data_IF_347414071648
#
_entry.id   IF_347414071648
#
_cell.length_a   1.000
_cell.length_b   1.000
_cell.length_c   1.000
_cell.angle_alpha   90.00
_cell.angle_beta   90.00
_cell.angle_gamma   90.00
#
_symmetry.space_group_name_H-M   'P 1'
#
loop_
_entity.id
_entity.type
_entity.pdbx_description
1 polymer ?
#
# COMPACT_ATOMS: atom_id res chain seq x y z
N UNK A 1 17.40 1.43 24.30
CA UNK A 1 16.05 1.45 24.37
C UNK A 1 14.84 0.89 23.41
N UNK A 2 13.35 0.52 23.90
CA UNK A 2 12.25 0.29 23.30
C UNK A 2 11.88 1.22 22.19
N UNK A 3 11.60 0.41 20.98
CA UNK A 3 11.60 1.60 19.98
C UNK A 3 9.53 1.37 19.56
N UNK A 4 8.99 2.01 20.08
CA UNK A 4 7.41 2.06 19.63
C UNK A 4 7.40 1.31 18.09
N UNK A 5 8.31 2.57 17.44
CA UNK A 5 7.83 2.25 15.76
C UNK A 5 9.35 2.75 15.17
N UNK A 6 9.20 1.43 14.09
CA UNK A 6 10.02 2.02 13.11
C UNK A 6 9.50 2.08 11.83
N UNK A 7 9.88 3.42 11.05
CA UNK A 7 9.84 4.46 9.64
C UNK A 7 10.86 3.78 8.79
N UNK A 8 10.23 2.72 8.11
CA UNK A 8 11.02 2.15 6.74
C UNK A 8 10.89 3.14 5.68
N UNK A 9 11.96 2.79 4.77
CA UNK A 9 11.91 4.40 4.02
C UNK A 9 12.51 3.83 2.95
N UNK A 10 11.73 2.84 1.97
CA UNK A 10 12.74 2.12 0.57
C UNK A 10 13.11 3.57 -0.44
N UNK A 11 14.28 3.68 -0.54
CA UNK A 11 14.99 4.84 -1.28
C UNK A 11 15.83 4.01 -2.35
N UNK A 12 15.80 4.77 -3.82
CA UNK A 12 16.50 4.73 -4.72
C UNK A 12 16.43 5.79 -5.69
N UNK A 13 17.83 6.14 -6.21
CA UNK A 13 17.74 7.58 -6.70
C UNK A 13 16.88 8.53 -5.78
N UNK A 14 17.12 9.06 -4.50
CA UNK A 14 15.87 9.37 -4.16
C UNK A 14 16.74 11.29 -2.93
N UNK A 15 18.19 11.10 -3.42
CA UNK A 15 18.87 12.18 -3.10
C UNK A 15 18.36 13.41 -2.79
N UNK A 16 17.39 13.77 -3.71
CA UNK A 16 16.42 14.91 -3.63
C UNK A 16 15.34 14.93 -2.63
N UNK A 17 14.78 13.93 -2.71
CA UNK A 17 13.39 13.95 -1.81
C UNK A 17 13.53 13.47 -0.87
N UNK A 18 14.15 13.12 -0.65
CA UNK A 18 14.81 11.70 0.99
C UNK A 18 14.62 12.56 2.15
N UNK A 19 15.47 14.23 2.09
CA UNK A 19 15.54 14.95 3.15
C UNK A 19 14.07 15.17 3.91
N UNK A 20 13.05 15.79 2.82
CA UNK A 20 11.99 16.12 3.58
C UNK A 20 11.19 15.15 4.19
N UNK A 21 11.38 13.74 3.75
CA UNK A 21 10.55 12.89 4.37
C UNK A 21 10.94 12.51 6.02
N UNK A 22 12.89 12.26 5.84
CA UNK A 22 13.34 12.24 7.16
C UNK A 22 12.70 13.18 8.14
N UNK A 23 13.10 14.97 7.86
CA UNK A 23 13.20 15.49 8.73
C UNK A 23 11.39 16.05 9.11
N UNK A 24 10.41 15.43 8.30
CA UNK A 24 8.59 15.13 8.87
C UNK A 24 8.69 14.52 9.94
N UNK A 25 9.11 13.36 9.48
CA UNK A 25 9.13 12.67 10.63
C UNK A 25 9.61 12.76 12.19
N UNK A 26 11.61 13.30 11.82
CA UNK A 26 12.29 13.60 12.83
C UNK A 26 11.50 14.98 13.80
N UNK A 27 10.45 16.07 13.01
CA UNK A 27 10.17 16.87 13.56
C UNK A 27 8.51 16.48 14.15
N UNK A 28 7.78 16.31 13.66
CA UNK A 28 6.95 15.90 13.96
C UNK A 28 6.60 14.56 15.27
N UNK A 29 7.60 14.00 15.28
CA UNK A 29 8.22 13.35 16.97
C UNK A 29 8.67 13.32 17.83
N UNK A 30 9.16 15.27 17.20
CA UNK A 30 10.04 15.96 18.62
C UNK A 30 10.96 15.24 18.84
N UNK A 31 11.77 15.02 17.75
CA UNK A 31 13.16 14.16 18.14
C UNK A 31 12.92 12.80 18.96
N UNK A 32 11.99 12.30 19.24
CA UNK A 32 12.16 11.28 20.17
C UNK A 32 12.60 9.97 19.79
N UNK A 33 13.49 9.83 21.23
CA UNK A 33 14.11 8.51 21.16
C UNK A 33 13.61 7.09 21.10
N UNK A 34 12.32 7.17 21.19
CA UNK A 34 11.41 5.43 21.10
C UNK A 34 11.10 5.65 19.85
N UNK A 35 11.54 6.03 18.39
CA UNK A 35 11.14 6.33 17.62
C UNK A 35 12.50 5.24 16.50
N UNK A 36 12.24 4.72 15.54
CA UNK A 36 13.03 4.27 14.78
C UNK A 36 12.96 4.55 13.39
N UNK A 37 14.26 5.14 12.63
CA UNK A 37 13.93 5.30 10.91
C UNK A 37 14.91 4.44 10.31
N UNK A 38 14.69 3.61 9.27
CA UNK A 38 15.46 2.62 8.78
C UNK A 38 15.47 3.56 7.33
N UNK A 39 16.38 4.01 6.70
CA UNK A 39 16.32 4.32 5.13
C UNK A 39 17.20 2.88 4.33
N UNK A 40 16.10 2.65 3.76
CA UNK A 40 17.08 1.34 3.19
C UNK A 40 17.40 2.03 1.80
N UNK A 41 18.62 2.23 1.29
CA UNK A 41 19.47 2.31 -0.29
C UNK A 41 19.24 1.49 -1.18
N UNK A 42 18.54 1.04 -1.94
CA UNK A 42 18.35 -0.07 -3.01
C UNK A 42 19.36 0.06 -4.04
N UNK A 43 20.20 0.46 -3.88
CA UNK A 43 21.44 0.39 -4.72
C UNK A 43 21.49 1.39 -5.81
N UNK A 44 21.62 2.95 -5.26
CA UNK A 44 21.50 3.83 -5.76
C UNK A 44 21.99 4.33 -6.44
N UNK A 45 22.36 5.20 -7.76
CA UNK A 45 23.18 5.49 -8.28
C UNK A 45 23.96 7.46 -8.52
N UNK A 46 23.24 7.77 -7.59
CA UNK A 46 23.02 9.30 -7.15
C UNK A 46 23.64 9.53 -5.70
N UNK A 47 23.37 10.72 -4.58
CA UNK A 47 24.05 10.61 -3.41
C UNK A 47 23.19 9.84 -2.46
N UNK A 48 21.91 9.71 -2.95
CA UNK A 48 20.85 8.62 -2.15
C UNK A 48 21.94 7.73 -0.49
N UNK A 49 22.87 6.75 -0.75
CA UNK A 49 23.85 6.24 -0.20
C UNK A 49 24.28 7.44 0.77
N UNK A 50 25.34 8.06 0.47
CA UNK A 50 26.00 9.19 1.49
C UNK A 50 25.09 9.71 2.02
N UNK A 51 23.54 10.61 1.86
CA UNK A 51 22.80 11.03 2.55
C UNK A 51 22.68 10.33 3.90
N UNK A 52 22.02 9.05 3.27
CA UNK A 52 21.61 7.99 4.17
C UNK A 52 22.78 8.11 5.59
N UNK A 53 24.12 7.76 4.64
CA UNK A 53 25.11 7.32 6.15
C UNK A 53 25.58 9.47 6.79
N UNK A 54 24.99 10.11 5.78
CA UNK A 54 25.33 11.53 6.75
C UNK A 54 23.94 11.80 7.98
N UNK A 55 22.69 11.32 7.38
CA UNK A 55 21.60 11.17 8.25
C UNK A 55 21.60 10.33 9.74
N UNK A 56 22.51 9.11 9.54
CA UNK A 56 22.86 7.65 10.72
C UNK A 56 23.74 8.47 11.38
N UNK A 57 24.51 9.20 10.91
CA UNK A 57 26.28 9.85 11.73
C UNK A 57 25.00 11.24 12.74
N UNK A 58 24.11 11.89 12.08
CA UNK A 58 23.79 13.16 12.48
C UNK A 58 23.15 12.18 13.94
N UNK A 59 21.98 11.79 13.41
CA UNK A 59 20.76 11.20 14.96
C UNK A 59 21.29 9.65 15.22
N UNK A 60 22.49 8.84 15.63
CA UNK A 60 22.64 8.11 16.19
C UNK A 60 21.62 7.37 17.15
N UNK A 61 20.84 6.18 16.85
CA UNK A 61 19.98 5.38 18.11
C UNK A 61 18.61 5.96 17.18
N UNK A 62 18.49 6.98 16.25
CA UNK A 62 17.12 6.96 15.73
C UNK A 62 16.90 6.79 14.34
N UNK A 63 18.41 7.39 13.41
CA UNK A 63 18.24 6.57 12.21
C UNK A 63 19.24 5.30 12.26
N UNK A 64 19.07 4.71 11.13
CA UNK A 64 19.82 3.71 10.41
C UNK A 64 19.96 3.72 8.82
N UNK A 65 20.82 3.56 8.60
CA UNK A 65 21.31 3.17 7.13
C UNK A 65 21.37 1.95 6.75
N UNK A 66 20.67 1.37 5.21
CA UNK A 66 20.74 -0.33 4.87
C UNK A 66 20.76 -0.08 3.57
N UNK A 67 22.17 -0.46 3.19
CA UNK A 67 22.67 -0.51 1.81
C UNK A 67 22.26 -1.94 1.16
N UNK A 68 22.17 -1.85 0.09
CA UNK A 68 21.88 -3.19 -0.87
C UNK A 68 22.19 -3.30 -1.82
N UNK A 69 22.19 -4.07 -2.76
CA UNK A 69 22.10 -4.46 -4.22
C UNK A 69 20.91 -4.36 -4.71
N UNK A 70 20.62 -3.28 -5.70
CA UNK A 70 19.01 -3.19 -6.02
C UNK A 70 18.10 -4.30 -6.26
N UNK A 71 17.31 -4.63 -5.69
CA UNK A 71 16.00 -5.43 -5.74
C UNK A 71 14.87 -4.79 -5.84
N UNK A 72 14.52 -3.62 -6.08
CA UNK A 72 13.31 -2.99 -6.00
C UNK A 72 12.64 -2.50 -4.97
N UNK A 73 11.50 -1.62 -4.85
CA UNK A 73 10.53 -1.34 -3.79
C UNK A 73 10.19 -2.43 -3.00
N UNK A 74 9.89 -3.72 -3.19
CA UNK A 74 9.49 -4.32 -2.75
C UNK A 74 10.80 -5.02 -1.94
N UNK A 75 11.96 -5.10 -1.76
CA UNK A 75 12.54 -5.67 -1.62
C UNK A 75 13.07 -4.90 -0.77
N UNK A 76 13.39 -4.00 -0.94
CA UNK A 76 13.86 -2.73 0.13
C UNK A 76 12.94 -2.25 1.56
N UNK A 77 11.08 -2.53 1.17
CA UNK A 77 10.79 -2.79 2.03
C UNK A 77 11.13 -4.04 3.17
N UNK A 78 11.06 -4.87 2.76
CA UNK A 78 11.18 -6.47 3.37
C UNK A 78 12.77 -5.99 4.12
N UNK A 79 13.66 -5.44 3.76
CA UNK A 79 15.36 -5.30 4.30
C UNK A 79 14.77 -4.14 5.37
N UNK A 80 13.56 -3.10 5.29
CA UNK A 80 13.63 -1.95 6.30
C UNK A 80 12.84 -3.33 7.65
N UNK A 81 12.01 -3.95 7.04
CA UNK A 81 11.27 -5.13 7.97
C UNK A 81 11.97 -5.75 8.46
N UNK A 82 12.57 -6.60 7.97
CA UNK A 82 13.87 -7.27 9.13
C UNK A 82 14.71 -6.68 9.96
N UNK A 83 14.84 -5.35 9.50
CA UNK A 83 16.09 -4.79 10.59
C UNK A 83 15.05 -4.27 11.67
N UNK A 84 13.51 -4.09 11.34
CA UNK A 84 12.71 -3.20 12.17
C UNK A 84 13.37 -3.28 13.90
N UNK A 85 13.17 -2.82 14.61
CA UNK A 85 13.30 -3.07 15.95
C UNK A 85 11.89 -2.24 16.73
N UNK A 86 10.91 -1.82 15.96
CA UNK A 86 9.96 -1.12 16.99
C UNK A 86 8.91 -1.77 16.95
N UNK A 87 7.84 -1.79 17.60
CA UNK A 87 6.84 -2.61 18.14
C UNK A 87 5.61 -2.34 16.78
N UNK A 88 5.79 -1.42 16.48
CA UNK A 88 4.95 -0.94 14.88
C UNK A 88 6.00 -1.11 13.72
N UNK A 89 5.31 -0.92 13.03
CA UNK A 89 6.63 -0.98 11.55
C UNK A 89 5.38 -0.01 10.77
N UNK A 90 6.06 1.09 10.15
CA UNK A 90 5.42 1.77 8.87
C UNK A 90 6.12 1.88 7.65
N UNK A 91 5.75 1.92 6.40
CA UNK A 91 6.34 2.49 5.92
C UNK A 91 5.97 3.47 4.80
N UNK A 92 6.91 4.55 4.91
CA UNK A 92 6.62 6.22 3.98
C UNK A 92 7.77 6.02 2.85
N UNK A 93 6.99 6.63 1.37
CA UNK A 93 7.99 6.14 0.25
C UNK A 93 8.95 7.90 0.48
N UNK A 94 9.86 7.35 0.09
CA UNK A 94 11.32 8.67 -0.02
C UNK A 94 11.17 9.57 -0.49
N UNK A 95 9.90 9.94 -1.29
CA UNK A 95 9.57 10.95 -2.16
C UNK A 95 8.10 11.78 -1.34
N UNK A 96 7.73 11.13 -0.37
CA UNK A 96 6.41 11.61 0.55
C UNK A 96 6.70 11.73 1.99
N UNK A 97 5.81 12.31 2.59
CA UNK A 97 6.45 12.75 4.31
C UNK A 97 5.31 12.43 5.04
N UNK A 98 5.19 12.84 6.54
CA UNK A 98 3.84 12.90 7.36
C UNK A 98 3.64 14.20 7.93
N UNK A 99 2.47 14.30 8.42
CA UNK A 99 1.72 15.81 8.91
C UNK A 99 2.17 15.51 10.16
N UNK A 100 3.18 16.45 10.70
CA UNK A 100 3.70 16.17 12.24
C UNK A 100 2.86 16.53 13.24
N UNK A 101 1.39 17.30 13.37
CA UNK A 101 -0.01 17.15 14.12
C UNK A 101 0.04 15.77 14.50
N UNK A 102 -0.85 15.30 13.12
CA UNK A 102 -0.60 13.80 13.17
C UNK A 102 -0.08 12.91 13.31
N UNK A 103 1.29 12.92 13.57
CA UNK A 103 2.53 12.42 13.19
C UNK A 103 2.49 11.96 15.29
N UNK A 104 2.59 13.12 15.76
CA UNK A 104 2.46 13.04 17.26
C UNK A 104 1.64 12.72 17.86
N UNK A 105 -0.19 12.96 17.19
CA UNK A 105 -1.32 12.19 17.81
C UNK A 105 -1.20 10.68 17.46
N UNK A 106 -0.30 9.94 16.57
CA UNK A 106 -0.32 8.44 16.40
C UNK A 106 0.58 7.85 17.72
N UNK A 107 1.52 8.62 17.15
CA UNK A 107 2.82 8.81 18.82
C UNK A 107 2.09 8.48 19.91
N UNK A 108 1.17 9.25 20.29
CA UNK A 108 0.95 9.45 21.63
C UNK A 108 -0.42 8.28 21.80
N UNK A 109 -0.94 7.29 20.73
CA UNK A 109 -1.74 6.61 20.89
C UNK A 109 -1.34 5.57 21.07
N UNK A 110 -0.20 4.95 20.24
CA UNK A 110 0.79 3.92 20.19
C UNK A 110 1.68 4.04 21.49
N UNK A 111 2.34 4.86 22.01
CA UNK A 111 2.30 4.81 23.19
C UNK A 111 1.51 4.31 24.47
N UNK A 112 0.60 4.83 24.38
CA UNK A 112 -0.92 4.47 25.09
C UNK A 112 -0.77 3.12 25.11
N UNK A 113 -0.86 2.33 24.03
CA UNK A 113 -1.18 0.93 23.46
C UNK A 113 0.12 0.35 24.48
N UNK A 114 1.63 0.52 24.73
CA UNK A 114 2.60 0.13 25.02
C UNK A 114 2.17 0.07 26.48
N UNK A 115 1.83 1.08 27.06
CA UNK A 115 1.85 1.54 28.54
C UNK A 115 0.57 0.41 29.43
N UNK A 116 -0.50 -0.09 28.26
CA UNK A 116 -1.90 -0.87 28.82
C UNK A 116 -1.99 -1.91 28.46
N UNK A 117 -0.57 -2.53 27.63
CA UNK A 117 -0.23 -3.66 26.94
C UNK A 117 -1.32 -4.03 26.69
N UNK A 118 -2.01 -3.17 25.26
CA UNK A 118 -2.85 -3.38 24.97
C UNK A 118 -2.31 -3.15 23.32
N UNK A 119 -1.97 -3.86 23.20
CA UNK A 119 -1.19 -3.62 21.50
C UNK A 119 -1.76 -3.57 20.25
N UNK A 120 -2.08 -3.18 19.36
CA UNK A 120 -3.29 -3.48 18.28
C UNK A 120 -2.40 -4.67 16.91
N UNK A 121 -2.95 -4.73 16.55
CA UNK A 121 -2.37 -5.80 14.84
C UNK A 121 -2.13 -4.96 13.81
N UNK A 122 -2.84 -3.67 13.64
CA UNK A 122 -2.90 -2.81 12.33
C UNK A 122 -3.65 -1.99 13.48
N UNK A 123 -2.81 -0.43 13.13
CA UNK A 123 -3.03 0.80 12.66
C UNK A 123 -3.52 1.57 11.92
N UNK A 124 -4.53 2.28 11.69
CA UNK A 124 -4.95 2.83 10.43
C UNK A 124 -5.22 4.23 10.28
N UNK A 125 -4.93 4.90 9.40
CA UNK A 125 -5.04 6.56 9.53
C UNK A 125 -5.22 6.81 8.34
N UNK A 126 -5.80 8.14 7.74
CA UNK A 126 -5.91 8.57 6.07
C UNK A 126 -4.39 8.94 6.13
N UNK A 127 -4.67 9.53 4.34
CA UNK A 127 -3.38 9.71 4.11
C UNK A 127 -4.44 10.77 2.68
N UNK A 128 -3.66 11.60 2.14
CA UNK A 128 -4.04 12.69 1.29
C UNK A 128 -2.99 12.60 0.02
N UNK A 129 -3.71 12.78 -0.60
CA UNK A 129 -2.99 13.30 -2.04
C UNK A 129 -2.97 14.66 -2.25
N UNK A 130 -1.60 15.29 -2.43
CA UNK A 130 -0.56 16.13 -2.20
C UNK A 130 -0.57 16.72 -3.80
N UNK A 131 -1.51 17.51 -4.60
CA UNK A 131 -0.99 17.81 -5.88
C UNK A 131 -0.23 19.17 -6.28
N UNK A 132 0.80 18.97 -5.53
CA UNK A 132 1.92 20.12 -5.59
C UNK A 132 1.85 21.21 -6.37
N UNK A 133 2.03 20.60 -7.79
CA UNK A 133 2.12 21.96 -8.55
C UNK A 133 0.66 21.82 -8.94
N UNK A 134 -0.80 21.59 -8.51
CA UNK A 134 -1.74 22.23 -8.68
C UNK A 134 -2.33 23.07 -7.72
N UNK A 135 -1.46 23.35 -6.56
CA UNK A 135 -2.25 23.80 -5.17
C UNK A 135 -3.19 23.27 -4.29
N UNK A 136 -3.60 22.03 -4.70
CA UNK A 136 -4.83 21.23 -4.36
C UNK A 136 -4.17 19.63 -3.44
N UNK A 137 -5.22 19.81 -2.69
CA UNK A 137 -4.92 18.05 -1.79
C UNK A 137 -6.87 17.68 -1.91
N UNK A 138 -6.29 16.74 -1.63
CA UNK A 138 -7.93 15.67 -1.32
C UNK A 138 -7.43 14.15 -0.09
N UNK A 139 -7.95 14.38 0.81
CA UNK A 139 -7.90 13.42 1.77
C UNK A 139 -8.34 12.13 1.69
N UNK A 140 -8.13 11.14 1.93
CA UNK A 140 -8.76 10.04 1.90
C UNK A 140 -8.97 9.19 3.41
N UNK A 141 -10.43 9.17 3.53
CA UNK A 141 -10.37 8.56 5.17
C UNK A 141 -11.11 7.40 5.19
N UNK A 142 -11.27 6.24 6.09
CA UNK A 142 -12.52 5.52 6.31
C UNK A 142 -13.67 5.55 7.45
N UNK A 143 -13.43 6.59 8.18
CA UNK A 143 -14.53 6.98 9.16
C UNK A 143 -16.14 6.71 8.79
N UNK A 144 -16.46 6.26 7.73
CA UNK A 144 -17.59 5.55 7.32
C UNK A 144 -17.97 3.57 7.18
N UNK A 145 -16.55 3.43 6.85
CA UNK A 145 -16.20 2.04 7.01
C UNK A 145 -15.71 1.78 8.39
N UNK A 146 -14.88 2.04 9.03
CA UNK A 146 -14.05 1.60 10.29
C UNK A 146 -14.70 2.58 11.31
N UNK A 147 -14.92 1.86 12.56
CA UNK A 147 -14.68 1.90 13.95
C UNK A 147 -14.08 2.80 14.49
N UNK A 148 -14.01 4.46 15.08
CA UNK A 148 -12.93 5.29 15.56
C UNK A 148 -13.07 5.33 16.61
N UNK A 149 -12.24 5.48 17.13
CA UNK A 149 -11.34 5.91 18.49
C UNK A 149 -11.65 4.87 19.44
N UNK A 150 -11.41 3.72 19.30
CA UNK A 150 -12.05 2.00 19.18
C UNK A 150 -10.71 1.04 18.69
N UNK A 151 -10.46 0.30 19.81
CA UNK A 151 -9.80 -1.19 19.43
C UNK A 151 -11.15 -2.25 18.87
N UNK A 152 -11.33 -2.19 17.34
CA UNK A 152 -12.54 -3.55 16.75
C UNK A 152 -11.47 -4.69 15.95
N UNK A 153 -12.77 -5.61 15.81
CA UNK A 153 -12.44 -6.60 14.86
C UNK A 153 -12.48 -6.31 13.08
N UNK A 154 -12.61 -7.45 12.46
CA UNK A 154 -13.06 -7.25 10.96
C UNK A 154 -14.47 -7.18 11.18
N UNK A 155 -15.03 -8.08 11.84
CA UNK A 155 -16.82 -8.27 12.00
C UNK A 155 -17.62 -6.84 12.66
N UNK A 156 -16.53 -5.86 12.95
CA UNK A 156 -17.57 -4.78 13.24
C UNK A 156 -17.38 -3.56 12.25
N UNK A 157 -16.84 -4.23 11.28
CA UNK A 157 -16.47 -2.96 10.05
C UNK A 157 -17.52 -2.92 9.20
N UNK A 158 -17.73 -1.64 8.72
CA UNK A 158 -18.81 -1.23 7.48
C UNK A 158 -18.60 -1.52 6.21
N UNK A 159 -19.35 -1.07 5.70
CA UNK A 159 -18.54 -1.43 3.81
C UNK A 159 -18.21 -0.42 2.88
N UNK A 160 -16.88 -1.04 2.48
CA UNK A 160 -16.00 -0.20 2.00
C UNK A 160 -16.84 0.76 0.71
N UNK A 161 -16.48 2.01 0.15
CA UNK A 161 -16.96 2.10 -1.18
C UNK A 161 -16.04 1.94 -1.85
N UNK A 162 -16.52 1.48 -3.52
CA UNK A 162 -16.36 0.93 -4.70
C UNK A 162 -15.05 1.86 -4.49
N UNK A 163 -13.75 0.53 -5.04
CA UNK A 163 -12.51 1.63 -5.47
C UNK A 163 -11.55 2.18 -4.01
N UNK A 164 -12.34 2.00 -2.72
CA UNK A 164 -11.93 2.50 -1.60
C UNK A 164 -11.29 1.35 -0.94
N UNK A 165 -10.13 0.77 -1.08
CA UNK A 165 -8.81 0.17 -0.78
C UNK A 165 -8.22 1.06 0.31
N UNK A 166 -7.41 0.05 1.55
CA UNK A 166 -6.63 -0.09 2.47
C UNK A 166 -5.19 0.15 1.74
N UNK A 167 -4.79 1.44 1.67
CA UNK A 167 -3.05 1.40 0.83
C UNK A 167 -2.09 1.15 1.67
N UNK A 168 -1.14 0.94 1.02
CA UNK A 168 -0.05 1.17 2.33
C UNK A 168 -0.08 2.61 2.78
N UNK A 169 0.04 3.01 2.48
CA UNK A 169 0.18 4.68 3.04
C UNK A 169 -0.71 4.97 4.46
N UNK A 170 -1.72 4.32 4.19
CA UNK A 170 -2.65 4.44 5.55
C UNK A 170 -2.17 3.28 6.91
N UNK A 171 -1.67 2.58 6.98
CA UNK A 171 -1.02 0.87 6.99
C UNK A 171 0.11 0.88 8.13
N UNK A 172 -0.35 1.20 9.40
CA UNK A 172 0.89 0.41 10.46
C UNK A 172 0.75 -0.34 10.88
N UNK A 173 1.46 -1.76 10.92
CA UNK A 173 1.55 -3.11 11.21
C UNK A 173 2.28 -2.97 12.50
N UNK A 174 1.84 -3.93 13.36
CA UNK A 174 2.36 -4.68 14.51
C UNK A 174 3.46 -5.44 13.61
N UNK A 175 5.24 -5.28 14.23
CA UNK A 175 6.35 -5.56 13.01
C UNK A 175 6.01 -7.02 13.35
N UNK A 176 5.86 -7.95 14.53
CA UNK A 176 5.90 -9.59 14.53
C UNK A 176 4.62 -9.65 13.23
N UNK A 177 3.25 -9.02 13.73
CA UNK A 177 2.49 -9.85 12.56
C UNK A 177 2.50 -9.62 10.92
N UNK A 178 3.37 -8.41 10.83
CA UNK A 178 4.26 -8.30 9.71
C UNK A 178 5.01 -9.11 9.43
N UNK A 179 6.05 -9.71 9.79
CA UNK A 179 6.49 -10.45 9.75
C UNK A 179 6.22 -12.25 9.54
N UNK A 180 5.52 -12.30 10.41
CA UNK A 180 4.48 -13.32 10.03
C UNK A 180 3.82 -14.15 8.94
N UNK A 181 3.68 -12.84 8.35
CA UNK A 181 2.61 -12.83 6.81
C UNK A 181 3.55 -12.66 5.76
N UNK A 182 4.87 -13.21 6.12
CA UNK A 182 6.01 -13.48 4.91
C UNK A 182 5.61 -13.16 3.36
N UNK A 183 5.61 -11.87 3.53
CA UNK A 183 4.69 -11.27 2.07
C UNK A 183 5.58 -11.57 0.85
N UNK A 184 5.16 -11.80 -0.01
CA UNK A 184 5.91 -12.40 -1.49
C UNK A 184 5.72 -11.85 -2.03
N UNK A 185 6.95 -10.27 -1.75
CA UNK A 185 7.87 -9.50 -2.72
C UNK A 185 8.41 -10.13 -3.79
N UNK A 186 7.69 -9.80 -4.79
CA UNK A 186 8.50 -10.32 -6.31
C UNK A 186 9.97 -8.98 -6.29
N UNK A 187 11.48 -9.24 -6.54
CA UNK A 187 12.09 -8.22 -7.02
C UNK A 187 11.72 -7.84 -7.98
N UNK A 188 12.22 -6.60 -7.95
CA UNK A 188 11.88 -5.56 -9.28
C UNK A 188 10.86 -5.35 -9.83
N UNK A 189 9.31 -5.03 -9.24
CA UNK A 189 8.39 -5.00 -9.35
C UNK A 189 7.76 -3.55 -8.58
N UNK A 190 6.73 -3.28 -9.78
CA UNK A 190 5.83 -2.53 -9.14
C UNK A 190 4.36 -2.75 -8.76
N UNK A 191 3.63 -1.88 -8.09
CA UNK A 191 2.08 -2.16 -7.49
C UNK A 191 2.58 -3.28 -6.17
N UNK A 192 3.87 -3.67 -5.71
CA UNK A 192 3.92 -4.67 -4.62
C UNK A 192 3.33 -3.91 -3.41
N UNK A 193 3.28 -2.38 -3.10
CA UNK A 193 2.35 -2.11 -2.07
C UNK A 193 0.90 -2.61 -1.76
N UNK A 194 0.26 -3.40 -3.07
CA UNK A 194 -0.56 -3.71 -3.36
C UNK A 194 -0.64 -5.36 -2.26
N UNK A 195 0.33 -5.74 -2.14
CA UNK A 195 0.21 -7.31 -1.39
C UNK A 195 0.63 -6.91 -0.16
N UNK A 196 1.61 -5.91 0.01
CA UNK A 196 1.90 -4.98 1.58
C UNK A 196 0.55 -4.84 2.31
N UNK A 197 -0.37 -4.22 1.46
CA UNK A 197 -1.88 -4.28 2.08
C UNK A 197 -2.93 -4.71 2.10
N UNK A 198 -2.68 -6.32 1.62
CA UNK A 198 -3.59 -7.42 1.13
C UNK A 198 -3.51 -8.37 2.19
N UNK A 199 -2.15 -8.67 1.63
CA UNK A 199 -1.70 -10.31 2.27
C UNK A 199 -1.73 -10.49 3.77
N UNK A 200 -0.87 -9.15 4.97
CA UNK A 200 -1.29 -9.60 6.39
C UNK A 200 -3.08 -9.12 7.01
N UNK A 201 -3.49 -9.20 6.30
CA UNK A 201 -4.99 -8.57 6.79
C UNK A 201 -5.68 -9.75 7.47
N UNK A 202 -5.47 -11.12 7.24
CA UNK A 202 -6.14 -12.04 7.97
C UNK A 202 -5.61 -12.43 9.08
N UNK A 203 -4.53 -12.17 9.28
CA UNK A 203 -3.12 -12.21 10.18
C UNK A 203 -3.89 -11.20 11.52
N UNK A 204 -4.34 -9.88 11.38
CA UNK A 204 -4.97 -9.11 12.07
C UNK A 204 -5.74 -9.40 12.58
N UNK A 205 -5.83 -9.23 13.83
CA UNK A 205 -7.21 -9.87 14.74
C UNK A 205 -7.88 -8.37 15.57
N UNK A 206 -7.20 -7.36 15.55
CA UNK A 206 -7.22 -6.45 16.34
C UNK A 206 -6.94 -5.18 15.38
N UNK A 207 -7.91 -4.12 15.32
CA UNK A 207 -7.26 -3.25 14.89
C UNK A 207 -7.49 -1.24 15.54
N UNK A 208 -7.16 -0.47 14.98
CA UNK A 208 -7.74 1.05 15.35
C UNK A 208 -7.42 1.59 14.11
N UNK A 209 -8.46 2.86 14.13
CA UNK A 209 -8.33 3.64 13.50
C UNK A 209 -8.46 4.84 13.62
N UNK A 210 -7.32 5.75 13.28
CA UNK A 210 -7.25 7.58 13.99
C UNK A 210 -7.72 7.88 12.83
N UNK A 211 -8.75 8.67 13.07
CA UNK A 211 -9.40 9.64 11.85
C UNK A 211 -8.44 10.78 11.80
N UNK A 212 -7.58 11.06 11.12
CA UNK A 212 -6.18 11.45 10.76
C UNK A 212 -5.46 11.75 9.94
N UNK A 213 -4.74 12.60 9.14
CA UNK A 213 -4.19 13.30 7.97
C UNK A 213 -2.89 13.17 8.07
N UNK A 214 -2.40 11.70 8.36
CA UNK A 214 -1.07 11.72 8.66
C UNK A 214 -0.16 11.22 7.49
N UNK A 215 -0.23 10.61 6.33
CA UNK A 215 0.29 10.38 5.04
C UNK A 215 0.17 11.63 4.32
N UNK A 216 1.24 12.11 3.81
CA UNK A 216 0.98 12.77 2.71
C UNK A 216 1.75 12.39 1.24
N UNK A 217 0.82 11.75 0.20
CA UNK A 217 1.50 11.44 -0.50
C UNK A 217 1.30 12.06 -2.04
N UNK A 218 2.70 12.72 -2.22
CA UNK A 218 2.88 13.72 -3.54
C UNK A 218 2.92 13.12 -4.59
N UNK A 219 1.71 13.78 -5.61
CA UNK A 219 1.26 12.86 -6.93
C UNK A 219 1.71 14.20 -8.00
N UNK A 220 1.46 13.80 -9.42
CA UNK A 220 1.37 14.47 -10.06
C UNK A 220 2.77 14.55 -10.65
N UNK A 221 3.76 14.25 -10.46
CA UNK A 221 4.92 14.25 -11.22
C UNK A 221 5.15 13.42 -12.27
N UNK A 222 5.89 14.18 -13.33
CA UNK A 222 6.33 12.97 -14.11
C UNK A 222 7.14 11.68 -13.65
N UNK A 223 6.57 10.46 -15.07
CA UNK A 223 7.44 9.42 -14.68
C UNK A 223 6.86 8.57 -13.41
N UNK A 224 5.57 9.03 -12.63
CA UNK A 224 5.35 8.35 -11.53
C UNK A 224 4.73 6.85 -11.86
N UNK A 225 4.74 6.36 -11.25
CA UNK A 225 4.03 4.58 -11.69
C UNK A 225 2.55 4.47 -11.87
N UNK A 226 2.22 5.57 -11.17
CA UNK A 226 0.37 5.48 -11.16
C UNK A 226 0.03 6.19 -12.56
N UNK A 227 1.08 7.06 -13.55
CA UNK A 227 0.32 7.40 -14.45
C UNK A 227 -0.02 6.05 -15.56
N UNK A 228 -0.62 6.46 -16.25
CA UNK A 228 -1.53 5.48 -17.29
C UNK A 228 -0.77 5.09 -17.99
N UNK A 229 0.17 5.48 -19.12
CA UNK A 229 0.80 5.09 -19.75
C UNK A 229 2.16 4.47 -19.49
N UNK A 230 2.90 4.53 -18.17
CA UNK A 230 3.36 3.72 -17.85
C UNK A 230 2.81 2.39 -17.02
N UNK A 231 1.60 2.54 -16.60
CA UNK A 231 0.60 1.25 -16.15
C UNK A 231 0.79 0.44 -17.04
N UNK A 232 0.33 0.87 -18.86
CA UNK A 232 0.49 -0.03 -19.57
C UNK A 232 1.53 -0.18 -20.02
N UNK A 233 2.82 -0.07 -19.85
CA UNK A 233 4.28 -0.39 -20.20
C UNK A 233 4.29 -1.37 -19.20
N UNK A 234 3.93 -1.27 -17.70
CA UNK A 234 4.17 -2.19 -16.71
C UNK A 234 3.29 -3.53 -16.45
N UNK A 235 2.02 -3.68 -17.59
CA UNK A 235 1.23 -4.75 -17.37
C UNK A 235 1.40 -6.28 -17.06
N UNK A 236 2.85 -6.31 -17.54
CA UNK A 236 3.49 -7.57 -16.89
C UNK A 236 3.45 -7.57 -15.21
N UNK A 237 4.03 -6.84 -14.74
CA UNK A 237 4.17 -6.52 -13.51
C UNK A 237 2.55 -6.42 -12.34
N UNK A 238 1.72 -5.81 -13.60
CA UNK A 238 0.27 -5.67 -12.55
C UNK A 238 -0.36 -7.17 -12.67
N UNK A 239 -0.20 -8.04 -13.86
CA UNK A 239 -0.55 -9.53 -13.98
C UNK A 239 0.30 -10.12 -12.89
N UNK A 240 1.41 -9.94 -12.02
CA UNK A 240 1.96 -10.71 -11.45
C UNK A 240 1.91 -10.38 -10.03
N UNK A 241 1.64 -9.29 -9.63
CA UNK A 241 0.63 -8.93 -8.19
C UNK A 241 -0.33 -9.09 -8.17
N UNK A 242 -1.32 -9.17 -8.96
CA UNK A 242 -2.76 -9.94 -9.22
C UNK A 242 -2.64 -11.39 -9.18
N UNK A 243 -2.10 -11.66 -9.67
CA UNK A 243 -1.94 -13.42 -9.23
C UNK A 243 -1.04 -13.94 -7.81
N UNK A 244 -0.22 -13.16 -7.31
CA UNK A 244 -0.20 -13.17 -5.93
C UNK A 244 -1.09 -12.78 -5.62
N UNK A 245 -1.92 -11.94 -5.00
CA UNK A 245 -3.09 -11.72 -4.37
C UNK A 245 -3.62 -12.86 -4.34
N UNK A 246 -4.09 -13.45 -5.81
CA UNK A 246 -5.18 -14.10 -6.03
C UNK A 246 -4.60 -15.24 -5.31
N UNK A 247 -3.43 -16.41 -5.51
CA UNK A 247 -2.42 -17.21 -4.73
C UNK A 247 -2.64 -17.17 -3.02
N UNK A 248 -2.72 -16.07 -2.72
CA UNK A 248 -2.37 -15.71 -1.11
C UNK A 248 -3.24 -17.03 -0.24
N UNK A 249 -4.71 -16.95 -1.11
CA UNK A 249 -5.91 -17.06 0.13
C UNK A 249 -6.97 -18.02 -0.79
N UNK A 250 -7.25 -18.94 -0.63
CA UNK A 250 -8.66 -18.88 -0.54
C UNK A 250 -9.46 -18.74 0.10
N UNK A 251 -9.99 -17.14 -0.51
CA UNK A 251 -10.89 -16.43 0.41
C UNK A 251 -12.16 -17.28 1.52
N UNK A 252 -12.72 -17.93 0.80
CA UNK A 252 -14.42 -18.61 1.09
C UNK A 252 -13.46 -19.92 2.30
N UNK A 253 -12.16 -20.42 1.99
CA UNK A 253 -12.29 -21.09 3.26
C UNK A 253 -10.97 -20.69 4.35
N UNK A 254 -10.36 -19.85 3.71
CA UNK A 254 -9.00 -19.19 4.43
C UNK A 254 -9.41 -18.16 5.58
N UNK A 255 -10.22 -17.18 5.36
CA UNK A 255 -10.49 -15.81 6.03
C UNK A 255 -12.11 -16.39 6.39
N UNK A 256 -12.59 -16.25 8.12
CA UNK A 256 -12.95 -16.70 8.90
C UNK A 256 -14.31 -15.23 8.59
N UNK A 257 -14.06 -14.55 8.66
CA UNK A 257 -14.49 -13.07 9.21
C UNK A 257 -15.17 -12.55 7.46
N UNK A 258 -16.32 -12.88 7.98
CA UNK A 258 -17.32 -12.46 6.37
C UNK A 258 -17.36 -11.03 5.52
N UNK A 259 -16.83 -10.06 6.74
CA UNK A 259 -16.81 -9.02 6.65
C UNK A 259 -15.25 -8.31 5.57
N UNK A 260 -14.27 -9.25 6.32
CA UNK A 260 -13.30 -9.01 5.91
C UNK A 260 -12.85 -9.98 4.42
N UNK A 261 -13.58 -10.96 4.42
CA UNK A 261 -13.60 -11.59 3.37
C UNK A 261 -14.34 -10.60 2.06
N UNK A 262 -15.12 -9.86 2.17
CA UNK A 262 -16.23 -9.38 1.29
C UNK A 262 -15.04 -8.39 1.08
N UNK A 263 -14.67 -7.33 1.88
CA UNK A 263 -13.71 -6.49 1.71
C UNK A 263 -12.38 -6.98 0.95
N UNK A 264 -11.33 -8.01 0.78
CA UNK A 264 -10.49 -8.64 -0.03
C UNK A 264 -11.01 -9.07 -1.23
N UNK A 265 -12.48 -9.93 -1.31
CA UNK A 265 -13.08 -9.93 -1.99
C UNK A 265 -13.05 -8.75 -3.53
N UNK A 266 -13.44 -7.37 -2.63
CA UNK A 266 -13.86 -6.09 -3.26
C UNK A 266 -12.51 -5.81 -4.12
N UNK A 267 -11.41 -5.77 -3.37
CA UNK A 267 -9.94 -5.45 -3.15
C UNK A 267 -9.62 -6.17 -4.64
N UNK A 268 -9.37 -7.45 -4.81
CA UNK A 268 -9.11 -8.28 -5.51
C UNK A 268 -10.07 -8.48 -7.17
N UNK A 269 -11.35 -8.20 -6.83
CA UNK A 269 -11.75 -7.54 -8.10
C UNK A 269 -11.21 -6.18 -8.71
N UNK A 270 -10.97 -5.55 -7.82
CA UNK A 270 -10.65 -4.33 -8.39
C UNK A 270 -9.37 -4.44 -8.88
N UNK A 271 -8.48 -5.52 -8.70
CA UNK A 271 -7.37 -5.56 -8.99
C UNK A 271 -7.64 -6.50 -10.60
N UNK A 272 -8.23 -7.69 -10.83
CA UNK A 272 -8.30 -8.06 -11.98
C UNK A 272 -9.17 -6.84 -13.11
N UNK A 273 -9.86 -5.54 -12.21
CA UNK A 273 -10.62 -5.15 -13.23
C UNK A 273 -9.31 -4.07 -13.94
N UNK A 274 -8.60 -3.17 -13.05
CA UNK A 274 -6.86 -2.99 -13.87
C UNK A 274 -6.51 -3.71 -14.75
N UNK A 275 -6.09 -4.57 -14.13
CA UNK A 275 -5.92 -5.63 -15.56
C UNK A 275 -6.61 -5.66 -16.81
N UNK A 276 -8.15 -5.70 -16.41
CA UNK A 276 -8.47 -6.19 -17.71
C UNK A 276 -9.08 -4.92 -18.42
N UNK A 277 -8.49 -3.46 -17.79
CA UNK A 277 -8.49 -1.86 -18.32
C UNK A 277 -7.63 -1.87 -19.27
N UNK A 278 -6.28 -1.74 -18.36
CA UNK A 278 -4.69 -1.95 -18.89
C UNK A 278 -4.82 -2.60 -19.92
N UNK A 279 -4.88 -3.83 -20.07
CA UNK A 279 -5.22 -4.91 -21.39
C UNK A 279 -5.85 -4.16 -22.62
N UNK A 280 -7.19 -3.40 -22.21
CA UNK A 280 -7.96 -3.01 -23.44
C UNK A 280 -7.09 -1.70 -24.04
N UNK A 281 -6.04 -1.24 -23.04
CA UNK A 281 -5.17 0.15 -23.30
C UNK A 281 -3.78 -0.21 -24.03
N UNK A 282 -3.55 -1.69 -23.82
CA UNK A 282 -2.35 -1.88 -24.50
C UNK A 282 -2.28 -2.14 -26.18
N UNK A 283 -1.14 -1.87 -26.71
CA UNK A 283 -1.11 -2.05 -28.23
C UNK A 283 -0.05 -3.45 -28.32
N UNK A 284 0.25 -4.52 -26.75
CA UNK A 284 0.63 -5.35 -27.01
C UNK A 284 -0.14 -7.08 -27.24
N UNK A 285 0.24 -7.27 -28.42
CA UNK A 285 -0.36 -8.61 -29.19
C UNK A 285 -1.18 -9.58 -28.49
N UNK A 286 -0.34 -9.95 -27.19
CA UNK A 286 -0.23 -11.25 -26.52
C UNK A 286 -1.10 -10.68 -25.17
N UNK A 287 -1.52 -9.51 -24.71
CA UNK A 287 -2.20 -8.96 -23.58
C UNK A 287 -3.54 -9.36 -23.23
N UNK A 288 -4.36 -9.55 -24.76
CA UNK A 288 -5.87 -10.35 -24.11
C UNK A 288 -5.20 -11.80 -24.03
N UNK A 289 -4.45 -12.55 -24.26
CA UNK A 289 -4.02 -14.07 -24.17
C UNK A 289 -3.64 -13.94 -22.23
N UNK A 290 -3.12 -12.98 -22.27
CA UNK A 290 -2.25 -13.27 -21.03
C UNK A 290 -3.85 -12.59 -19.66
N UNK A 291 -4.66 -12.21 -20.29
CA UNK A 291 -5.74 -11.42 -19.18
C UNK A 291 -6.48 -12.72 -19.75
N UNK A 292 -6.68 -13.39 -20.38
CA UNK A 292 -7.96 -14.97 -20.76
C UNK A 292 -7.08 -16.38 -19.74
N UNK A 293 -5.88 -15.86 -19.42
CA UNK A 293 -4.99 -17.17 -19.06
C UNK A 293 -5.02 -16.85 -17.26
N UNK A 294 -5.02 -15.33 -17.13
CA UNK A 294 -5.32 -15.09 -15.38
C UNK A 294 -6.82 -15.26 -15.03
N UNK A 295 -7.56 -15.16 -15.92
CA UNK A 295 -9.00 -15.64 -15.70
C UNK A 295 -9.01 -17.35 -15.59
N UNK A 296 -8.56 -17.49 -16.68
CA UNK A 296 -8.62 -19.35 -16.17
C UNK A 296 -8.15 -19.99 -14.94
N UNK A 297 -6.70 -19.15 -14.82
CA UNK A 297 -6.17 -19.52 -13.46
C UNK A 297 -6.87 -19.43 -11.85
N UNK A 298 -7.70 -18.32 -12.19
CA UNK A 298 -8.81 -18.27 -11.10
C UNK A 298 -9.16 -18.82 -11.14
N UNK A 299 -10.28 -19.22 -12.04
CA UNK A 299 -10.69 -20.20 -12.12
C UNK A 299 -10.73 -21.68 -11.82
N UNK A 300 -9.63 -22.50 -12.24
CA UNK A 300 -8.75 -23.35 -11.50
C UNK A 300 -8.44 -23.45 -10.13
N UNK A 301 -7.90 -21.87 -9.71
CA UNK A 301 -7.65 -21.61 -8.15
C UNK A 301 -8.51 -21.86 -7.28
N UNK A 302 -10.00 -21.13 -8.22
CA UNK A 302 -10.95 -21.01 -6.54
C UNK A 302 -12.28 -20.64 -7.64
N UNK A 303 -13.35 -21.47 -7.79
CA UNK A 303 -14.44 -21.27 -8.93
C UNK A 303 -15.58 -20.31 -8.03
N UNK A 304 -15.48 -19.94 -6.63
CA UNK A 304 -16.42 -19.09 -6.21
C UNK A 304 -15.64 -17.96 -6.40
N UNK A 305 -14.59 -17.71 -5.78
CA UNK A 305 -13.89 -15.84 -6.20
C UNK A 305 -13.63 -16.18 -7.56
N UNK A 306 -13.82 -16.84 -8.87
CA UNK A 306 -14.20 -16.35 -10.30
C UNK A 306 -15.55 -16.24 -10.25
N UNK A 307 -16.53 -16.48 -10.30
CA UNK A 307 -17.54 -16.65 -10.12
C UNK A 307 -17.82 -15.22 -9.56
N UNK A 308 -17.60 -14.78 -7.96
CA UNK A 308 -17.73 -13.41 -7.95
C UNK A 308 -17.21 -12.19 -8.49
N UNK A 309 -16.13 -12.40 -8.66
CA UNK A 309 -14.93 -11.33 -9.21
C UNK A 309 -15.11 -11.11 -11.00
N UNK A 310 -15.93 -12.13 -11.76
CA UNK A 310 -16.30 -12.11 -13.42
C UNK A 310 -17.18 -11.81 -13.74
N UNK A 311 -18.77 -12.10 -12.91
CA UNK A 311 -20.02 -11.75 -12.83
C UNK A 311 -20.28 -10.24 -11.95
N UNK A 312 -19.65 -10.52 -11.04
CA UNK A 312 -20.10 -9.08 -9.98
C UNK A 312 -19.96 -7.96 -10.90
N UNK A 313 -20.94 -6.94 -10.75
CA UNK A 313 -20.92 -5.40 -11.27
C UNK A 313 -19.77 -4.95 -12.03
N UNK A 314 -18.33 -4.85 -11.03
CA UNK A 314 -17.32 -4.43 -11.72
C UNK A 314 -16.59 -5.45 -12.87
N UNK A 315 -16.74 -6.82 -12.53
CA UNK A 315 -16.11 -7.71 -13.66
C UNK A 315 -17.09 -8.35 -14.37
N UNK A 316 -18.08 -7.70 -14.50
CA UNK A 316 -19.28 -7.56 -16.06
C UNK A 316 -19.06 -6.49 -16.45
N UNK A 317 -18.66 -5.26 -16.40
CA UNK A 317 -18.58 -4.37 -17.06
C UNK A 317 -16.82 -4.28 -17.79
N UNK A 318 -15.97 -4.69 -16.89
CA UNK A 318 -14.69 -4.67 -17.36
C UNK A 318 -14.25 -5.42 -18.09
N UNK A 319 -14.83 -6.72 -18.44
CA UNK A 319 -15.11 -7.88 -19.38
C UNK A 319 -16.05 -8.14 -20.12
N UNK A 320 -16.50 -6.46 -20.99
CA UNK A 320 -17.45 -6.66 -21.70
C UNK A 320 -16.44 -7.11 -23.20
N UNK A 321 -17.16 -7.83 -24.46
CA UNK A 321 -16.30 -8.80 -25.50
C UNK A 321 -16.77 -7.48 -26.55
N UNK A 322 -16.14 -7.73 -27.45
CA UNK A 322 -15.67 -6.52 -28.77
C UNK A 322 -15.78 -5.48 -28.73
N UNK A 323 -15.79 -4.81 -30.06
CA UNK A 323 -15.41 -3.48 -29.64
C UNK A 323 -16.33 -2.25 -29.47
N UNK A 324 -17.99 -2.34 -29.40
CA UNK A 324 -18.55 -2.19 -28.53
C UNK A 324 -18.49 -2.05 -26.92
N UNK A 325 -17.96 -3.22 -26.85
CA UNK A 325 -17.93 -3.23 -25.42
C UNK A 325 -16.75 -3.05 -24.36
N UNK A 326 -15.64 -2.88 -24.97
CA UNK A 326 -14.22 -2.04 -24.93
C UNK A 326 -15.22 -0.73 -24.96
N UNK A 327 -15.36 -0.27 -25.94
CA UNK A 327 -15.68 1.33 -25.55
C UNK A 327 -16.41 1.63 -24.65
N UNK A 328 -17.43 0.87 -24.17
CA UNK A 328 -17.98 0.91 -22.83
C UNK A 328 -16.94 1.03 -21.74
N UNK A 329 -16.36 -0.19 -21.73
CA UNK A 329 -15.43 -0.62 -20.64
C UNK A 329 -14.31 1.01 -20.83
N UNK A 330 -13.75 1.22 -21.56
CA UNK A 330 -13.08 2.58 -21.06
C UNK A 330 -13.48 3.70 -20.97
N UNK A 331 -15.05 3.70 -21.63
CA UNK A 331 -15.70 5.44 -20.96
C UNK A 331 -16.12 5.17 -19.87
N UNK A 332 -16.39 4.09 -18.82
CA UNK A 332 -16.90 3.76 -17.56
C UNK A 332 -15.37 4.36 -16.43
N UNK A 333 -14.39 3.46 -17.32
CA UNK A 333 -12.93 3.45 -16.61
C UNK A 333 -12.43 5.13 -16.18
N UNK A 334 -12.95 6.01 -17.74
CA UNK A 334 -12.74 7.15 -17.52
C UNK A 334 -13.44 8.24 -16.78
N UNK A 335 -15.02 7.80 -17.06
CA UNK A 335 -15.83 8.18 -15.68
C UNK A 335 -15.04 8.20 -14.45
N UNK A 336 -14.82 7.01 -13.97
CA UNK A 336 -14.85 6.39 -12.76
C UNK A 336 -13.25 7.32 -12.64
N UNK A 337 -12.13 7.42 -13.03
CA UNK A 337 -11.45 7.87 -13.32
C UNK A 337 -11.44 9.62 -12.67
N UNK A 338 -11.98 10.26 -13.22
CA UNK A 338 -12.95 11.85 -13.10
C UNK A 338 -13.11 11.91 -11.63
N UNK A 339 -14.25 10.47 -10.88
CA UNK A 339 -15.03 10.82 -10.21
C UNK A 339 -14.04 10.60 -8.73
N UNK A 340 -13.21 9.53 -8.92
CA UNK A 340 -12.35 9.24 -7.77
C UNK A 340 -11.23 9.78 -8.34
N UNK A 341 -10.80 10.68 -8.75
CA UNK A 341 -9.64 11.52 -9.33
C UNK A 341 -8.27 10.66 -8.47
N UNK A 342 -8.19 9.17 -9.52
CA UNK A 342 -7.11 8.93 -9.62
C UNK A 342 -5.68 9.01 -10.41
N UNK A 343 -6.24 10.12 -11.47
CA UNK A 343 -4.87 10.88 -11.88
C UNK A 343 -4.91 12.39 -11.83
#
# INVERSE_FOLDING_TARGET
MHKVITFGIPSYNAAKDMDHCITSILEGSNYATDIEIIVVDDGSKDETAAKADEWEARYPGIIRAVHQENGGHGIAVLSGLREAQGTYYKVVDSDDWLDGAALSTMLSILRGFEERDQRVDLFISNYVYEKVYEGTHTAIGYKFALPRKKIFTWDQIGHFRLAQNLLMHSLCYRTDVLRESNLPMPPHTFYVDNIYAYVPLPRCKTMYYADIDLYRYFIGREGQSVNEATMVKRLDQQFRVTRIMMESYHLYSDVGSSRLRSYMMGYFTMMMAICSVLTKLSEEDCADERLKTLWNDLKAYDERMYRRARYGVVGFFTNLRGRAGDKTTLGLYRLASKIFKFN
#
